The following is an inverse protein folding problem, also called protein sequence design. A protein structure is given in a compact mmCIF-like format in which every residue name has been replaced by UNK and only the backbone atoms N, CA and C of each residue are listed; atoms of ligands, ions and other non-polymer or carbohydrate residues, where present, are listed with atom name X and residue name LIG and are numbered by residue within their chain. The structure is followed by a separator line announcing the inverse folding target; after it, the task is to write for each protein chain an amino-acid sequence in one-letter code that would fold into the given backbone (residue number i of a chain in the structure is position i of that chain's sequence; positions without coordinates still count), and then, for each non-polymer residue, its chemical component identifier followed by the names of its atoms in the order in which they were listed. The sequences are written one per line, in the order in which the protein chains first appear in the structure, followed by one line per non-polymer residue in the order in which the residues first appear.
data_IF_602617838802
#
_entry.id   IF_602617838802
#
_cell.length_a   1.000
_cell.length_b   1.000
_cell.length_c   1.000
_cell.angle_alpha   90.00
_cell.angle_beta   90.00
_cell.angle_gamma   90.00
#
_symmetry.space_group_name_H-M   'P 1'
#
loop_
_entity.id
_entity.type
_entity.pdbx_description
1 polymer ?
#
# COMPACT_ATOMS: atom_id res chain seq x y z
N UNK A 1 -18.39 -13.45 60.81
CA UNK A 1 -17.87 -13.96 60.01
C UNK A 1 -18.64 -13.57 58.31
N UNK A 2 -17.44 -13.16 57.27
CA UNK A 2 -17.79 -12.94 56.16
C UNK A 2 -18.16 -13.42 55.26
N UNK A 3 -19.66 -13.88 54.71
CA UNK A 3 -19.85 -14.41 53.18
C UNK A 3 -19.62 -13.83 51.79
N UNK A 4 -18.52 -14.25 51.35
CA UNK A 4 -17.48 -13.51 50.48
C UNK A 4 -18.81 -14.50 48.77
N UNK A 5 -18.30 -13.83 47.94
CA UNK A 5 -18.55 -14.61 46.87
C UNK A 5 -20.00 -15.02 45.95
N UNK A 6 -20.52 -14.13 45.24
CA UNK A 6 -21.30 -14.69 43.84
C UNK A 6 -21.39 -13.61 43.26
N UNK A 7 -19.94 -13.59 42.29
CA UNK A 7 -20.26 -12.67 40.79
C UNK A 7 -19.95 -13.75 39.97
N UNK A 8 -21.09 -13.51 39.35
CA UNK A 8 -21.58 -14.17 37.82
C UNK A 8 -22.09 -13.44 37.07
N UNK A 9 -21.15 -12.72 36.61
CA UNK A 9 -21.51 -11.81 35.49
C UNK A 9 -21.38 -13.11 34.00
N UNK A 10 -22.30 -13.41 33.83
CA UNK A 10 -22.44 -14.26 31.83
C UNK A 10 -22.04 -13.33 31.13
N UNK A 11 -21.54 -12.86 30.63
CA UNK A 11 -20.69 -12.04 29.60
C UNK A 11 -21.36 -13.18 28.31
N UNK A 12 -22.63 -13.30 27.94
CA UNK A 12 -22.69 -13.71 26.85
C UNK A 12 -22.50 -12.51 25.22
N UNK A 13 -20.99 -13.12 25.06
CA UNK A 13 -20.54 -12.31 23.63
C UNK A 13 -21.32 -13.25 21.84
N UNK A 14 -22.08 -12.46 21.86
CA UNK A 14 -22.87 -13.02 20.77
C UNK A 14 -22.03 -12.97 20.15
N UNK A 15 -21.56 -13.96 19.34
CA UNK A 15 -20.50 -14.76 18.45
C UNK A 15 -21.49 -14.09 16.80
N UNK A 16 -21.54 -12.84 16.48
CA UNK A 16 -22.28 -12.55 14.93
C UNK A 16 -21.79 -13.45 13.93
N UNK A 17 -22.26 -14.84 14.07
CA UNK A 17 -21.83 -15.88 12.40
C UNK A 17 -22.14 -14.92 11.49
N UNK A 18 -21.19 -14.82 11.07
CA UNK A 18 -21.48 -13.74 9.65
C UNK A 18 -21.94 -15.01 8.09
N UNK A 19 -22.61 -15.08 7.70
CA UNK A 19 -23.27 -16.32 6.78
C UNK A 19 -23.07 -15.80 5.86
N UNK A 20 -21.71 -16.83 5.35
CA UNK A 20 -21.74 -16.38 3.87
C UNK A 20 -22.42 -17.05 3.05
N UNK A 21 -22.77 -15.27 2.18
CA UNK A 21 -24.02 -15.69 0.86
C UNK A 21 -24.86 -14.52 0.64
N UNK A 22 -25.39 -13.96 1.93
CA UNK A 22 -26.79 -12.96 1.73
C UNK A 22 -26.00 -11.63 1.15
N UNK A 23 -26.64 -10.98 -0.07
CA UNK A 23 -25.91 -10.05 -0.20
C UNK A 23 -27.20 -8.77 -0.08
N UNK A 24 -26.41 -7.70 0.50
CA UNK A 24 -27.65 -6.34 1.21
C UNK A 24 -27.35 -5.33 0.60
N UNK A 25 -28.48 -4.35 0.02
CA UNK A 25 -28.42 -2.85 -0.56
C UNK A 25 -27.72 -2.43 1.15
N UNK A 26 -26.73 -1.32 1.08
CA UNK A 26 -26.96 -0.70 2.34
C UNK A 26 -27.14 0.91 1.78
N UNK A 27 -27.86 0.94 3.30
CA UNK A 27 -28.51 2.46 3.34
C UNK A 27 -27.31 3.29 3.66
N UNK A 28 -28.24 4.55 3.95
CA UNK A 28 -27.13 6.04 3.77
C UNK A 28 -26.50 5.52 6.16
N UNK A 29 -25.88 6.02 5.97
CA UNK A 29 -25.24 6.55 7.53
C UNK A 29 -26.34 7.60 7.89
N UNK A 30 -27.50 7.09 8.71
CA UNK A 30 -27.93 8.28 10.24
C UNK A 30 -27.10 8.98 10.61
N UNK A 31 -27.56 10.31 11.37
CA UNK A 31 -27.09 10.92 11.87
C UNK A 31 -26.08 10.46 13.49
N UNK A 32 -24.94 10.79 13.37
CA UNK A 32 -24.09 10.91 14.11
C UNK A 32 -25.11 11.06 16.12
N UNK A 33 -24.38 9.84 16.65
CA UNK A 33 -25.27 10.13 17.79
C UNK A 33 -24.18 10.55 19.13
N UNK A 34 -24.17 11.99 19.60
CA UNK A 34 -23.46 12.40 20.42
C UNK A 34 -22.61 11.61 21.55
N UNK A 35 -23.89 10.79 22.29
CA UNK A 35 -23.64 10.88 23.42
C UNK A 35 -23.14 9.22 23.30
N UNK A 36 -23.44 8.22 22.36
CA UNK A 36 -22.39 7.48 22.06
C UNK A 36 -21.36 7.33 20.74
N UNK A 37 -21.36 8.29 20.64
CA UNK A 37 -19.94 8.65 19.60
C UNK A 37 -20.50 7.44 18.22
N UNK A 38 -21.38 7.21 18.04
CA UNK A 38 -21.80 5.85 17.32
C UNK A 38 -22.85 6.46 15.68
N UNK A 39 -22.83 5.88 15.12
CA UNK A 39 -23.85 5.91 13.84
C UNK A 39 -23.77 4.68 12.80
N UNK A 40 -25.70 4.15 12.79
CA UNK A 40 -25.95 3.14 12.17
C UNK A 40 -26.80 3.50 11.02
N UNK A 41 -26.54 2.36 9.77
CA UNK A 41 -27.25 2.23 8.90
C UNK A 41 -28.41 0.82 8.85
N UNK A 42 -29.22 1.13 8.38
CA UNK A 42 -29.67 -0.48 7.84
C UNK A 42 -29.37 -0.85 6.40
N UNK A 43 -28.84 -1.75 6.60
CA UNK A 43 -28.46 -2.59 5.32
C UNK A 43 -29.87 -3.79 4.91
N UNK A 44 -30.70 -3.45 4.08
CA UNK A 44 -31.80 -4.14 3.61
C UNK A 44 -31.15 -5.60 1.87
N UNK A 45 -32.18 -6.57 2.48
CA UNK A 45 -31.38 -8.11 1.71
C UNK A 45 -32.27 -7.70 0.34
N UNK A 46 -31.23 -7.88 -0.74
CA UNK A 46 -31.35 -7.86 -1.98
C UNK A 46 -32.54 -8.83 -2.34
N UNK A 47 -32.42 -10.35 -2.21
CA UNK A 47 -33.15 -11.17 -2.37
C UNK A 47 -33.18 -12.24 -1.44
N UNK A 48 -34.72 -12.51 -0.87
CA UNK A 48 -35.22 -13.09 -0.13
C UNK A 48 -35.00 -14.23 -0.24
N UNK A 49 -34.23 -15.16 0.54
CA UNK A 49 -33.11 -16.52 0.66
C UNK A 49 -33.27 -16.69 1.99
N UNK A 50 -34.07 -17.73 2.24
CA UNK A 50 -33.97 -18.67 3.54
C UNK A 50 -32.46 -18.71 4.34
N UNK A 51 -33.16 -18.02 5.84
CA UNK A 51 -32.22 -18.03 6.68
C UNK A 51 -31.13 -16.57 6.74
N UNK A 52 -31.32 -15.71 5.98
CA UNK A 52 -30.72 -14.65 5.87
C UNK A 52 -31.80 -13.31 6.46
N UNK A 53 -31.44 -12.64 7.15
CA UNK A 53 -32.67 -12.06 7.60
C UNK A 53 -32.92 -10.26 7.01
N UNK A 54 -34.31 -10.05 6.63
CA UNK A 54 -34.60 -9.14 5.92
C UNK A 54 -33.84 -7.67 5.73
N UNK A 55 -33.49 -7.02 7.53
CA UNK A 55 -32.82 -6.01 7.55
C UNK A 55 -31.84 -6.20 8.43
N UNK A 56 -30.30 -5.93 8.28
CA UNK A 56 -29.33 -5.78 9.46
C UNK A 56 -28.85 -4.35 9.40
N UNK A 57 -28.37 -4.10 11.14
CA UNK A 57 -28.09 -3.15 11.45
C UNK A 57 -26.17 -2.98 11.48
N UNK A 58 -26.08 -2.05 10.94
CA UNK A 58 -24.28 -1.42 11.04
C UNK A 58 -24.12 -0.69 11.66
N UNK A 59 -23.50 -0.71 13.03
CA UNK A 59 -23.29 0.35 13.72
C UNK A 59 -21.43 0.72 13.26
N UNK A 60 -21.29 1.80 13.71
CA UNK A 60 -19.78 2.48 13.59
C UNK A 60 -19.88 3.22 14.12
N UNK A 61 -18.62 3.60 15.05
CA UNK A 61 -17.92 4.73 15.57
C UNK A 61 -18.30 6.36 14.24
N UNK A 62 -18.21 6.80 15.21
CA UNK A 62 -18.51 9.12 14.11
C UNK A 62 -17.01 8.84 14.09
N UNK A 63 -16.79 8.98 12.21
CA UNK A 63 -15.47 9.45 12.32
C UNK A 63 -15.52 10.95 12.88
N UNK A 64 -14.95 11.73 13.93
CA UNK A 64 -14.63 13.07 14.48
C UNK A 64 -14.41 14.37 13.22
N UNK A 65 -15.26 14.72 12.99
CA UNK A 65 -14.83 15.48 12.09
C UNK A 65 -13.34 16.56 12.74
N UNK A 66 -12.47 15.50 12.00
CA UNK A 66 -10.84 16.20 12.63
C UNK A 66 -11.09 17.33 11.38
N UNK A 67 -11.03 18.81 12.60
CA UNK A 67 -10.77 20.00 11.49
C UNK A 67 -9.86 19.50 10.80
N UNK A 68 -10.73 20.09 9.03
CA UNK A 68 -10.22 19.31 7.88
C UNK A 68 -9.32 20.65 7.80
N UNK A 69 -8.14 20.96 8.63
CA UNK A 69 -7.72 21.72 8.15
C UNK A 69 -6.32 21.45 7.32
N UNK A 70 -5.85 21.59 6.58
CA UNK A 70 -5.26 20.89 5.42
C UNK A 70 -4.23 22.11 4.83
N UNK A 71 -3.02 22.15 5.52
CA UNK A 71 -1.74 23.19 5.48
C UNK A 71 -0.72 22.85 4.43
N UNK A 72 -0.14 23.43 3.50
CA UNK A 72 0.91 23.60 3.08
C UNK A 72 1.89 23.32 3.51
N UNK A 73 2.91 23.00 3.57
CA UNK A 73 4.45 22.86 3.97
C UNK A 73 5.13 23.96 3.67
N UNK A 74 5.76 24.57 4.20
CA UNK A 74 6.81 25.49 3.70
C UNK A 74 8.36 24.45 3.55
N UNK A 75 9.26 25.02 3.14
CA UNK A 75 10.80 24.85 3.35
C UNK A 75 11.73 24.90 4.73
N UNK A 76 11.89 23.18 5.16
CA UNK A 76 12.95 23.60 6.15
C UNK A 76 13.89 24.82 6.36
N UNK A 77 14.04 25.97 7.75
CA UNK A 77 14.70 26.79 7.94
C UNK A 77 16.12 25.88 8.23
N UNK A 78 17.40 26.84 8.73
CA UNK A 78 18.52 26.26 9.10
C UNK A 78 18.51 25.78 10.25
N UNK A 79 19.50 24.94 10.72
CA UNK A 79 19.11 24.07 11.89
C UNK A 79 19.70 25.25 12.95
N UNK A 80 19.06 25.61 14.05
CA UNK A 80 19.47 26.68 15.03
C UNK A 80 20.62 25.95 16.20
N UNK A 81 21.67 26.52 16.08
CA UNK A 81 22.80 25.87 17.03
C UNK A 81 22.60 25.34 18.55
N UNK A 82 21.96 26.63 18.90
CA UNK A 82 22.03 26.93 20.61
C UNK A 82 20.88 25.66 20.69
N UNK A 83 19.65 25.57 19.99
CA UNK A 83 18.66 24.55 20.42
C UNK A 83 18.94 23.44 19.70
N UNK A 84 19.36 23.08 19.18
CA UNK A 84 19.81 21.77 17.97
C UNK A 84 18.34 21.59 17.12
N UNK A 85 17.34 22.79 16.85
CA UNK A 85 15.78 22.50 16.27
C UNK A 85 16.08 23.08 15.14
N UNK A 86 15.24 22.72 14.24
CA UNK A 86 14.84 23.45 12.97
C UNK A 86 13.58 23.81 12.59
N UNK A 87 12.96 24.22 12.59
CA UNK A 87 11.92 25.30 12.28
C UNK A 87 11.36 24.95 10.47
N UNK A 88 9.56 25.03 10.56
CA UNK A 88 8.97 25.36 9.39
C UNK A 88 7.63 25.68 9.45
N UNK A 89 7.51 26.88 8.68
CA UNK A 89 6.25 27.58 8.78
C UNK A 89 5.02 26.67 8.03
N UNK A 90 4.06 26.70 8.04
CA UNK A 90 2.93 25.93 7.15
C UNK A 90 1.69 26.74 7.19
N UNK A 91 1.13 27.27 5.64
CA UNK A 91 -0.22 28.09 5.78
C UNK A 91 -1.20 27.58 5.35
N UNK A 92 -2.00 27.70 5.66
CA UNK A 92 -3.26 27.12 6.14
C UNK A 92 -4.26 26.83 4.22
N UNK A 93 -4.41 26.25 4.07
CA UNK A 93 -4.91 25.77 2.22
C UNK A 93 -6.12 25.77 2.16
N UNK A 94 -6.72 25.28 3.53
CA UNK A 94 -8.25 24.85 3.56
C UNK A 94 -8.31 24.36 4.63
N UNK A 95 -9.48 24.83 5.45
CA UNK A 95 -10.40 24.91 6.61
C UNK A 95 -11.06 25.42 6.93
N UNK A 96 -11.93 24.39 8.16
CA UNK A 96 -12.67 25.51 8.98
C UNK A 96 -11.78 26.59 9.49
N UNK A 97 -13.44 27.61 10.00
CA UNK A 97 -12.95 29.29 10.39
C UNK A 97 -12.30 29.42 11.71
N UNK A 98 -12.33 27.96 12.24
CA UNK A 98 -11.08 27.60 13.84
C UNK A 98 -10.00 27.28 13.48
N UNK A 99 -9.70 27.16 12.43
CA UNK A 99 -8.16 26.40 11.70
C UNK A 99 -7.06 27.72 11.66
N UNK A 100 -6.01 27.85 12.61
CA UNK A 100 -5.20 28.57 12.77
C UNK A 100 -4.67 28.75 10.89
N UNK A 101 -4.53 30.65 10.22
CA UNK A 101 -4.07 30.33 9.14
C UNK A 101 -2.64 29.92 9.66
N UNK A 102 -1.59 30.31 10.36
CA UNK A 102 0.00 29.31 10.01
C UNK A 102 -0.17 28.48 11.50
N UNK A 103 0.82 27.35 11.28
CA UNK A 103 0.67 26.28 11.87
C UNK A 103 2.87 26.69 11.63
N UNK A 104 3.58 25.86 13.16
CA UNK A 104 5.02 25.84 12.79
C UNK A 104 5.06 24.43 13.30
N UNK A 105 6.12 24.14 12.44
CA UNK A 105 6.57 22.55 12.88
C UNK A 105 7.59 22.44 13.36
N UNK A 106 8.51 22.21 14.67
CA UNK A 106 9.32 22.29 14.93
C UNK A 106 10.31 20.50 14.86
N UNK A 107 11.31 20.47 14.55
CA UNK A 107 11.86 18.81 14.57
C UNK A 107 13.53 19.21 14.81
N UNK A 108 14.29 18.02 15.59
CA UNK A 108 15.74 17.87 15.91
C UNK A 108 16.38 18.17 14.77
N UNK A 109 17.43 18.37 14.89
CA UNK A 109 18.47 18.92 13.63
C UNK A 109 18.52 17.34 13.05
N UNK A 110 19.37 16.74 13.93
CA UNK A 110 19.71 15.23 13.68
C UNK A 110 18.77 14.06 12.81
N UNK A 111 17.31 14.13 13.55
CA UNK A 111 16.42 13.79 13.22
C UNK A 111 15.95 14.05 11.86
N UNK A 112 16.17 15.19 10.85
CA UNK A 112 16.29 15.79 9.74
C UNK A 112 17.32 15.61 8.89
N UNK A 113 18.47 15.52 9.02
CA UNK A 113 19.30 15.23 8.43
C UNK A 113 19.44 13.57 7.98
N UNK A 114 18.90 12.91 9.37
CA UNK A 114 18.59 11.18 8.61
C UNK A 114 17.23 10.88 8.06
N UNK A 115 16.49 11.59 8.33
CA UNK A 115 15.00 11.67 7.09
C UNK A 115 15.08 12.26 5.48
N UNK A 116 16.36 13.40 5.52
CA UNK A 116 16.96 13.60 4.37
C UNK A 116 17.70 13.14 3.80
N UNK A 117 18.58 12.12 4.40
CA UNK A 117 19.59 10.71 3.82
C UNK A 117 18.59 9.48 3.37
N UNK A 118 17.47 9.70 4.25
CA UNK A 118 16.39 8.06 3.52
C UNK A 118 16.08 8.63 2.72
N UNK A 119 15.21 9.85 2.75
CA UNK A 119 14.37 10.68 0.85
C UNK A 119 15.32 10.25 0.00
N UNK A 120 16.89 10.78 0.71
CA UNK A 120 17.75 10.76 -0.98
C UNK A 120 17.75 9.30 -1.67
N UNK A 121 18.20 8.66 -0.82
CA UNK A 121 18.49 6.90 -1.05
C UNK A 121 17.11 6.66 -1.73
N UNK A 122 16.17 6.55 -1.15
CA UNK A 122 15.01 6.28 -1.79
C UNK A 122 14.67 7.13 -2.95
N UNK A 123 15.45 7.60 -3.59
CA UNK A 123 14.60 8.56 -4.56
C UNK A 123 15.94 7.80 -5.39
N UNK A 124 17.25 7.32 -5.31
CA UNK A 124 18.04 6.72 -6.04
C UNK A 124 17.79 5.65 -6.29
N UNK A 125 17.17 5.00 -5.13
CA UNK A 125 16.40 3.60 -5.69
C UNK A 125 15.16 3.58 -6.52
N UNK A 126 14.55 4.35 -6.55
CA UNK A 126 12.80 4.84 -7.49
C UNK A 126 13.62 5.19 -8.65
N UNK A 127 14.67 5.90 -8.99
CA UNK A 127 15.22 6.26 -10.09
C UNK A 127 15.99 5.05 -11.31
N UNK A 128 16.74 4.05 -9.99
CA UNK A 128 17.21 3.17 -10.22
C UNK A 128 16.48 1.81 -11.00
N UNK A 129 15.10 1.79 -9.89
CA UNK A 129 13.68 0.31 -10.27
C UNK A 129 12.95 1.57 -11.96
N UNK A 130 13.24 2.43 -12.12
CA UNK A 130 12.07 3.19 -13.06
C UNK A 130 13.77 2.91 -14.59
N UNK A 131 14.81 2.78 -14.09
CA UNK A 131 15.70 2.27 -15.27
C UNK A 131 15.94 1.10 -15.61
N UNK A 132 15.52 0.04 -14.70
CA UNK A 132 15.15 -1.66 -14.46
C UNK A 132 14.41 -2.30 -15.25
N UNK A 133 12.91 -1.31 -15.30
CA UNK A 133 11.82 -1.40 -16.02
C UNK A 133 11.95 -0.90 -16.75
N UNK A 134 12.68 0.19 -17.78
CA UNK A 134 12.86 0.00 -18.98
C UNK A 134 13.42 -0.78 -20.08
N UNK A 135 14.77 -1.20 -19.21
CA UNK A 135 15.61 -2.50 -19.72
C UNK A 135 14.55 -3.60 -20.08
N UNK A 136 13.57 -3.98 -19.17
CA UNK A 136 12.76 -5.04 -18.92
C UNK A 136 11.44 -5.03 -19.84
N UNK A 137 11.44 -3.51 -20.01
CA UNK A 137 10.14 -3.09 -21.53
C UNK A 137 10.89 -2.90 -22.45
N UNK A 138 12.02 -3.28 -23.12
CA UNK A 138 12.86 -2.98 -23.87
C UNK A 138 13.31 -4.73 -24.48
N UNK A 139 13.57 -5.30 -23.18
CA UNK A 139 13.97 -6.64 -23.75
C UNK A 139 12.99 -7.54 -24.07
N UNK A 140 11.29 -7.12 -23.49
CA UNK A 140 10.08 -7.63 -23.41
C UNK A 140 9.53 -6.93 -25.14
N UNK A 141 10.07 -5.91 -25.56
CA UNK A 141 9.36 -5.35 -27.22
C UNK A 141 10.61 -6.81 -27.96
N UNK A 142 11.76 -6.48 -27.60
CA UNK A 142 12.66 -7.47 -28.71
C UNK A 142 12.22 -9.01 -29.04
N UNK A 143 11.83 -9.88 -27.59
CA UNK A 143 11.26 -10.90 -27.45
C UNK A 143 10.02 -11.19 -28.60
N UNK A 144 9.49 -9.94 -28.54
CA UNK A 144 8.44 -9.38 -29.33
C UNK A 144 8.11 -10.13 -30.73
N UNK A 145 9.65 -8.92 -30.97
CA UNK A 145 10.23 -9.21 -32.55
C UNK A 145 10.51 -10.27 -33.06
N UNK A 146 11.17 -11.09 -31.77
CA UNK A 146 11.79 -11.97 -32.82
C UNK A 146 10.84 -13.37 -32.51
N UNK A 147 9.72 -13.47 -31.60
CA UNK A 147 8.74 -14.21 -31.82
C UNK A 147 7.68 -14.32 -33.25
N UNK A 148 7.57 -13.03 -33.29
CA UNK A 148 6.91 -12.66 -35.26
C UNK A 148 7.78 -12.88 -36.05
N UNK A 149 9.44 -13.07 -36.23
CA UNK A 149 9.94 -13.52 -36.85
C UNK A 149 10.12 -15.25 -36.98
N UNK A 150 9.58 -15.99 -36.10
CA UNK A 150 9.59 -17.51 -35.71
C UNK A 150 10.74 -17.72 -35.16
N UNK A 151 11.56 -17.01 -34.67
CA UNK A 151 12.31 -17.37 -33.30
C UNK A 151 11.44 -18.30 -32.44
N UNK A 152 11.97 -19.24 -31.95
CA UNK A 152 11.36 -19.76 -30.35
C UNK A 152 12.52 -19.50 -29.28
N UNK A 153 11.72 -19.41 -27.92
CA UNK A 153 12.91 -19.07 -27.35
C UNK A 153 12.82 -20.31 -26.00
N UNK A 154 13.66 -20.15 -25.68
CA UNK A 154 13.82 -21.02 -24.32
C UNK A 154 14.83 -20.19 -23.49
N UNK A 155 14.22 -19.95 -21.67
CA UNK A 155 14.71 -18.68 -20.67
C UNK A 155 15.03 -19.72 -19.92
N UNK A 156 16.36 -19.77 -19.85
CA UNK A 156 17.37 -19.57 -18.08
C UNK A 156 17.52 -19.19 -17.82
N UNK A 157 17.37 -18.79 -16.50
CA UNK A 157 17.73 -17.92 -15.49
C UNK A 157 18.24 -18.72 -14.36
N UNK A 158 19.63 -18.34 -14.13
CA UNK A 158 20.46 -18.50 -13.16
C UNK A 158 20.31 -18.29 -11.66
N UNK A 159 20.67 -19.20 -10.73
CA UNK A 159 20.33 -18.49 -9.31
C UNK A 159 21.02 -17.16 -9.31
N UNK A 160 20.47 -16.72 -7.76
CA UNK A 160 21.08 -15.57 -7.59
C UNK A 160 22.46 -15.47 -7.29
N UNK A 161 23.29 -14.81 -7.92
CA UNK A 161 24.76 -14.21 -7.14
C UNK A 161 24.55 -13.67 -5.86
N UNK A 162 24.87 -14.00 -4.98
CA UNK A 162 24.93 -13.70 -3.84
C UNK A 162 26.14 -12.54 -3.40
N UNK A 163 27.23 -12.65 -3.85
CA UNK A 163 28.19 -11.70 -3.96
C UNK A 163 27.61 -10.74 -5.13
N UNK A 164 27.04 -10.52 -5.95
CA UNK A 164 26.95 -9.59 -7.30
C UNK A 164 25.13 -8.71 -6.92
N UNK A 165 24.65 -9.50 -5.90
CA UNK A 165 23.03 -9.72 -6.18
C UNK A 165 21.91 -9.36 -7.61
N UNK A 166 23.04 -10.40 -8.31
CA UNK A 166 22.58 -9.85 -9.55
C UNK A 166 22.33 -11.73 -9.92
N UNK A 167 20.99 -11.71 -10.96
CA UNK A 167 20.60 -12.53 -11.88
C UNK A 167 20.77 -12.79 -13.19
N UNK A 168 22.14 -13.95 -13.97
CA UNK A 168 21.81 -13.94 -15.41
C UNK A 168 20.63 -14.36 -15.90
N UNK A 169 20.17 -13.84 -16.94
CA UNK A 169 19.15 -14.52 -17.70
C UNK A 169 19.49 -14.77 -19.44
N UNK A 170 19.51 -15.88 -19.62
CA UNK A 170 20.18 -16.14 -20.52
C UNK A 170 19.19 -17.15 -21.94
N UNK A 171 19.03 -16.95 -22.93
CA UNK A 171 17.78 -16.84 -23.99
C UNK A 171 18.26 -17.94 -25.09
N UNK A 172 18.20 -19.31 -25.22
CA UNK A 172 18.61 -19.76 -26.58
C UNK A 172 17.32 -19.69 -27.07
N UNK A 173 17.62 -19.62 -28.36
CA UNK A 173 16.90 -19.47 -29.85
C UNK A 173 17.17 -20.73 -30.66
N UNK A 174 16.16 -21.06 -31.30
CA UNK A 174 16.06 -22.27 -32.21
C UNK A 174 15.15 -21.98 -33.63
N UNK A 175 16.20 -21.50 -34.39
CA UNK A 175 15.62 -21.06 -35.57
C UNK A 175 16.42 -20.97 -37.08
N UNK A 176 15.98 -21.24 -38.16
CA UNK A 176 17.11 -21.75 -38.99
C UNK A 176 17.97 -20.42 -39.66
N UNK A 177 18.09 -19.43 -39.40
CA UNK A 177 18.77 -18.33 -39.48
C UNK A 177 19.82 -17.89 -38.34
N UNK A 178 21.11 -17.53 -38.70
CA UNK A 178 22.03 -16.44 -37.62
C UNK A 178 21.63 -15.49 -36.87
N UNK A 179 20.50 -15.01 -37.50
CA UNK A 179 19.67 -14.01 -36.74
C UNK A 179 19.07 -14.03 -35.32
N UNK A 180 19.21 -15.31 -34.89
CA UNK A 180 18.28 -15.21 -33.38
C UNK A 180 19.37 -15.11 -32.48
N UNK A 181 20.08 -13.53 -32.44
CA UNK A 181 21.13 -13.86 -31.08
C UNK A 181 20.90 -12.98 -30.57
N UNK A 182 20.30 -13.09 -29.00
CA UNK A 182 20.48 -11.93 -27.84
C UNK A 182 21.60 -12.23 -26.23
N UNK A 183 21.86 -10.92 -25.96
CA UNK A 183 23.04 -10.85 -25.53
C UNK A 183 22.34 -11.13 -24.28
N UNK A 184 23.06 -11.89 -22.81
CA UNK A 184 22.43 -12.39 -22.09
C UNK A 184 22.20 -11.06 -21.06
N UNK A 185 20.95 -11.10 -20.44
CA UNK A 185 21.03 -9.47 -19.68
C UNK A 185 20.75 -10.04 -17.67
N UNK A 186 21.98 -9.17 -17.30
CA UNK A 186 22.05 -9.07 -15.86
C UNK A 186 20.82 -8.25 -15.29
N UNK A 187 19.95 -9.33 -14.06
CA UNK A 187 18.60 -8.25 -13.54
C UNK A 187 19.40 -8.39 -12.02
N UNK A 188 18.59 -7.41 -11.64
CA UNK A 188 18.81 -7.39 -9.63
C UNK A 188 18.04 -9.13 -9.03
N UNK A 189 18.29 -9.57 -8.20
CA UNK A 189 17.77 -10.93 -7.62
C UNK A 189 16.66 -10.03 -7.04
N UNK A 190 16.27 -9.08 -6.14
CA UNK A 190 15.16 -8.24 -5.39
C UNK A 190 14.13 -8.06 -6.82
N UNK A 191 14.31 -8.13 -7.54
CA UNK A 191 13.66 -7.89 -8.92
C UNK A 191 13.16 -9.56 -9.51
N UNK A 192 14.21 -10.28 -9.28
CA UNK A 192 13.67 -11.48 -10.27
C UNK A 192 12.29 -11.79 -8.60
N UNK A 193 12.43 -11.82 -7.35
CA UNK A 193 11.24 -12.73 -6.64
C UNK A 193 10.38 -11.57 -6.57
N UNK A 194 10.50 -10.37 -7.38
CA UNK A 194 8.98 -9.38 -7.20
C UNK A 194 8.45 -10.17 -8.43
N UNK A 195 8.83 -10.76 -9.16
CA UNK A 195 8.52 -10.89 -10.94
C UNK A 195 7.60 -12.49 -10.48
N UNK A 196 8.64 -13.04 -10.04
CA UNK A 196 8.17 -14.68 -9.44
C UNK A 196 6.81 -14.76 -8.73
N UNK A 197 6.61 -13.41 -7.89
CA UNK A 197 5.62 -13.34 -7.11
C UNK A 197 4.13 -12.76 -7.79
N UNK A 198 4.36 -11.74 -8.91
CA UNK A 198 3.68 -11.19 -9.71
C UNK A 198 3.06 -13.02 -10.47
N UNK A 199 3.79 -13.69 -11.20
CA UNK A 199 3.52 -15.15 -11.69
C UNK A 199 2.86 -15.75 -10.88
N UNK A 200 2.96 -15.97 -9.98
CA UNK A 200 1.95 -16.81 -9.02
C UNK A 200 1.04 -16.09 -8.87
N UNK A 201 0.84 -14.82 -8.36
CA UNK A 201 -0.58 -14.52 -8.38
C UNK A 201 -1.55 -14.63 -10.19
N UNK A 202 -0.80 -14.59 -10.87
CA UNK A 202 -1.63 -14.74 -12.49
C UNK A 202 -1.83 -16.08 -12.32
N UNK A 203 -1.04 -17.27 -11.51
CA UNK A 203 -1.76 -18.56 -11.84
C UNK A 203 -2.60 -18.98 -10.98
N UNK A 204 -2.91 -17.84 -10.24
CA UNK A 204 -4.30 -18.36 -9.18
C UNK A 204 -5.65 -18.00 -9.32
N UNK A 205 -5.46 -16.70 -10.40
CA UNK A 205 -6.78 -16.42 -11.25
C UNK A 205 -7.10 -16.89 -12.67
#
# INVERSE_FOLDING_TARGET
MKFQVVLVAVVLVAVVAGKKGCKYDKGQWGPCDQLTNEMKRTMTLKEAKEGCEATMEQTRECKQKRANCKYTKGSWGECDTTTNMRSRSMTLRRGDPECAQTSTQTISCEKYDQIYKMKDEKKKARELMKAEKRLIKDMQKKLKELHKMGCTYTEEVSECNQETQKVRKTFTFSGDTNTCVMDPVEISCTMQDKFNKIKQRKEQF
#
